data_IF_591872795493
#
_entry.id   IF_591872795493
#
_cell.length_a   1.000
_cell.length_b   1.000
_cell.length_c   1.000
_cell.angle_alpha   90.00
_cell.angle_beta   90.00
_cell.angle_gamma   90.00
#
_symmetry.space_group_name_H-M   'P 1'
#
loop_
_entity.id
_entity.type
_entity.pdbx_description
1 polymer ?
#
# COMPACT_ATOMS: atom_id res chain seq x y z
N UNK A 1 24.88 33.53 -0.78
CA UNK A 1 24.74 32.91 0.58
C UNK A 1 23.27 32.17 -0.12
N UNK A 2 23.60 30.86 -0.54
CA UNK A 2 22.80 29.77 -0.75
C UNK A 2 22.01 28.86 0.51
N UNK A 3 21.20 29.45 0.76
CA UNK A 3 20.27 28.67 2.21
C UNK A 3 20.48 27.17 1.80
N UNK A 4 20.82 26.57 2.96
CA UNK A 4 20.48 24.97 3.08
C UNK A 4 19.04 24.64 3.39
N UNK A 5 18.08 24.45 2.33
CA UNK A 5 16.79 23.81 3.25
C UNK A 5 16.93 23.00 3.85
N UNK A 6 17.24 22.62 5.22
CA UNK A 6 16.81 21.96 6.09
C UNK A 6 15.55 21.19 5.42
N UNK A 7 16.08 19.90 4.98
CA UNK A 7 14.53 19.20 5.02
C UNK A 7 14.45 18.62 6.07
N UNK A 8 13.35 19.05 6.98
CA UNK A 8 12.28 18.04 7.65
C UNK A 8 12.20 16.31 8.02
N UNK A 9 12.51 16.00 8.82
CA UNK A 9 12.43 14.82 9.27
C UNK A 9 10.60 13.81 8.35
N UNK A 10 10.58 13.19 7.75
CA UNK A 10 9.37 12.53 7.30
C UNK A 10 8.89 11.65 8.06
N UNK A 11 7.88 11.78 7.77
CA UNK A 11 6.91 10.38 8.91
C UNK A 11 7.37 8.91 8.00
N UNK A 12 7.51 7.61 8.71
CA UNK A 12 7.52 6.61 7.94
C UNK A 12 6.29 6.05 7.61
N UNK A 13 6.48 4.99 6.24
CA UNK A 13 5.56 4.42 5.91
C UNK A 13 5.90 2.72 6.08
N UNK A 14 4.73 2.15 7.09
CA UNK A 14 4.82 1.12 7.69
C UNK A 14 3.93 0.04 7.31
N UNK A 15 3.70 -1.19 6.11
CA UNK A 15 2.62 -1.40 5.87
C UNK A 15 2.95 -3.21 6.29
N UNK A 16 1.71 -3.84 6.53
CA UNK A 16 1.73 -5.13 7.46
C UNK A 16 0.51 -5.54 6.03
N UNK A 17 1.25 -6.75 5.98
CA UNK A 17 1.24 -7.78 4.80
C UNK A 17 0.94 -9.12 5.29
N UNK A 18 0.07 -10.00 5.20
CA UNK A 18 -0.54 -11.63 5.10
C UNK A 18 -1.38 -11.54 4.93
N UNK A 19 -1.64 -13.79 5.18
CA UNK A 19 -2.63 -13.68 4.71
C UNK A 19 -3.82 -13.58 5.77
N UNK A 20 -5.03 -14.17 5.09
CA UNK A 20 -6.45 -13.52 5.54
C UNK A 20 -6.10 -14.15 7.48
N UNK A 21 -7.45 -13.34 8.05
CA UNK A 21 -7.49 -13.47 10.00
C UNK A 21 -5.61 -13.54 10.24
N UNK A 22 -4.70 -13.46 9.95
CA UNK A 22 -3.44 -13.38 10.16
C UNK A 22 -2.69 -12.06 11.45
N UNK A 23 -4.15 -11.37 11.85
CA UNK A 23 -4.00 -10.54 12.78
C UNK A 23 -3.36 -9.41 12.65
N UNK A 24 -3.42 -8.67 11.29
CA UNK A 24 -3.09 -7.70 10.56
C UNK A 24 -3.63 -6.02 11.38
N UNK A 25 -4.61 -6.28 11.70
CA UNK A 25 -6.24 -4.88 11.91
C UNK A 25 -5.26 -5.08 13.46
N UNK A 26 -5.54 -5.60 14.08
CA UNK A 26 -4.75 -5.92 15.31
C UNK A 26 -3.80 -5.31 15.61
N UNK A 27 -3.03 -5.85 14.96
CA UNK A 27 -1.51 -5.01 14.86
C UNK A 27 -1.05 -3.96 14.40
N UNK A 28 -1.98 -3.26 13.56
CA UNK A 28 -1.54 -2.11 13.20
C UNK A 28 -2.24 -1.27 13.68
N UNK A 29 -3.39 -1.50 14.94
CA UNK A 29 -3.95 -0.58 15.98
C UNK A 29 -2.73 -0.67 17.11
N UNK A 30 -2.43 -2.02 17.39
CA UNK A 30 -1.49 -1.97 18.49
C UNK A 30 -0.62 -0.82 18.41
N UNK A 31 0.05 -0.97 17.13
CA UNK A 31 1.17 -0.41 16.92
C UNK A 31 1.19 1.21 16.81
N UNK A 32 -0.23 1.52 16.27
CA UNK A 32 -0.48 3.16 16.30
C UNK A 32 -0.81 3.42 17.55
N UNK A 33 -1.33 2.68 18.42
CA UNK A 33 -1.77 3.24 19.94
C UNK A 33 -0.31 3.38 20.17
N UNK A 34 0.01 2.64 20.49
CA UNK A 34 2.00 2.65 20.83
C UNK A 34 2.99 4.17 20.64
N UNK A 35 2.54 4.21 19.26
CA UNK A 35 3.42 5.16 18.67
C UNK A 35 2.90 6.17 19.12
N UNK A 36 1.35 6.84 19.17
CA UNK A 36 0.81 8.07 19.45
C UNK A 36 1.15 8.28 20.98
N UNK A 37 1.09 7.09 21.31
CA UNK A 37 1.22 7.37 23.28
C UNK A 37 2.95 7.71 23.33
N UNK A 38 3.80 7.57 22.66
CA UNK A 38 4.96 7.89 22.21
C UNK A 38 5.50 9.39 21.50
N UNK A 39 3.88 9.96 21.94
CA UNK A 39 4.17 11.42 20.87
C UNK A 39 4.30 11.61 19.68
N UNK A 40 4.18 10.56 18.77
CA UNK A 40 4.66 10.62 17.56
C UNK A 40 2.93 10.83 16.34
N UNK A 41 2.95 11.48 15.66
CA UNK A 41 2.07 11.62 14.72
C UNK A 41 1.74 10.45 13.81
N UNK A 42 0.65 9.82 13.72
CA UNK A 42 0.41 8.28 13.14
C UNK A 42 -0.70 8.93 12.47
N UNK A 43 -1.18 7.77 11.57
CA UNK A 43 -2.41 7.52 10.73
C UNK A 43 -2.56 6.27 10.68
N UNK A 44 -3.40 5.99 10.80
CA UNK A 44 -3.88 4.36 9.99
C UNK A 44 -4.58 4.88 8.64
N UNK A 45 -4.28 3.90 8.34
CA UNK A 45 -4.32 3.30 6.58
C UNK A 45 -5.10 1.74 6.56
N UNK A 46 -6.14 1.58 5.31
CA UNK A 46 -6.36 0.50 5.22
C UNK A 46 -6.48 -0.19 3.92
N UNK A 47 -6.40 -0.53 3.00
CA UNK A 47 -6.58 -1.05 1.36
C UNK A 47 -7.29 -2.39 1.51
N UNK A 48 -8.70 -2.40 0.55
CA UNK A 48 -9.05 -1.46 -0.23
C UNK A 48 -9.77 -0.57 1.01
N UNK A 49 -9.90 1.08 0.41
CA UNK A 49 -10.41 1.84 0.92
C UNK A 49 -12.01 1.82 0.13
N UNK A 50 -12.58 0.92 1.28
CA UNK A 50 -14.12 0.71 1.00
C UNK A 50 -15.50 2.16 1.30
N UNK A 51 -14.55 3.26 1.46
CA UNK A 51 -15.18 4.82 1.46
C UNK A 51 -15.37 5.18 0.82
N UNK A 52 -14.30 5.00 -0.37
CA UNK A 52 -14.30 5.98 -1.91
C UNK A 52 -15.68 5.33 -2.94
N UNK A 53 -15.74 5.68 -4.22
CA UNK A 53 -16.65 5.31 -4.99
C UNK A 53 -15.55 3.73 -5.87
N UNK A 54 -14.45 3.66 -5.77
CA UNK A 54 -13.92 2.42 -6.44
C UNK A 54 -13.90 1.93 -5.18
N UNK A 55 -13.74 2.32 -3.95
CA UNK A 55 -13.92 1.09 -2.66
C UNK A 55 -14.45 0.72 -2.34
N UNK A 56 -15.86 0.90 -2.95
CA UNK A 56 -17.60 0.51 -3.10
C UNK A 56 -17.51 -0.62 -4.29
N UNK A 57 -17.03 -0.18 -5.36
CA UNK A 57 -17.06 -1.30 -6.26
C UNK A 57 -16.07 -2.63 -6.06
N UNK A 58 -15.12 -2.47 -5.42
CA UNK A 58 -14.40 -3.65 -4.89
C UNK A 58 -15.18 -4.41 -3.68
N UNK A 59 -16.04 -3.52 -2.64
CA UNK A 59 -16.70 -4.24 -1.51
C UNK A 59 -17.62 -5.01 -1.88
N UNK A 60 -18.08 -4.32 -3.24
CA UNK A 60 -19.38 -5.41 -3.65
C UNK A 60 -18.98 -6.80 -4.19
N UNK A 61 -17.38 -6.57 -5.26
CA UNK A 61 -16.93 -7.71 -5.43
C UNK A 61 -16.88 -8.93 -4.53
N UNK A 62 -15.66 -8.12 -3.48
CA UNK A 62 -15.50 -9.20 -2.38
C UNK A 62 -16.21 -9.82 -1.56
N UNK A 63 -17.70 -9.06 -1.41
CA UNK A 63 -18.83 -9.47 -1.17
C UNK A 63 -19.74 -10.59 -1.94
N UNK A 64 -19.53 -11.06 -3.29
CA UNK A 64 -19.98 -11.67 -4.51
C UNK A 64 -21.53 -10.99 -4.57
N UNK A 65 -21.74 -9.85 -4.52
CA UNK A 65 -22.65 -9.13 -4.77
C UNK A 65 -22.69 -8.78 -6.71
N UNK A 66 -21.69 -8.74 -6.66
CA UNK A 66 -21.39 -8.32 -8.09
C UNK A 66 -20.39 -9.26 -8.96
N UNK A 67 -20.47 -9.37 -10.00
CA UNK A 67 -19.35 -10.11 -10.66
C UNK A 67 -18.39 -9.31 -11.58
N UNK A 68 -17.38 -9.63 -11.68
CA UNK A 68 -15.86 -8.37 -12.21
C UNK A 68 -14.83 -9.61 -12.85
N UNK A 69 -14.84 -9.71 -14.21
CA UNK A 69 -13.23 -9.71 -14.70
C UNK A 69 -12.19 -9.48 -13.88
N UNK A 70 -11.25 -10.60 -13.73
CA UNK A 70 -10.34 -10.68 -12.92
C UNK A 70 -8.73 -9.38 -12.89
N UNK A 71 -9.44 -9.19 -14.32
CA UNK A 71 -7.96 -7.74 -14.72
C UNK A 71 -9.15 -6.54 -14.38
N UNK A 72 -10.27 -6.86 -14.29
CA UNK A 72 -11.03 -5.07 -13.95
C UNK A 72 -11.00 -4.91 -12.60
N UNK A 73 -11.30 -6.16 -11.76
CA UNK A 73 -10.54 -6.00 -10.16
C UNK A 73 -9.20 -5.50 -9.86
N UNK A 74 -8.60 -6.53 -10.50
CA UNK A 74 -7.00 -6.30 -10.31
C UNK A 74 -6.80 -4.79 -10.35
N UNK A 75 -6.97 -4.00 -11.51
CA UNK A 75 -6.58 -2.54 -11.83
C UNK A 75 -7.79 -1.28 -10.60
N UNK A 76 -9.13 -2.21 -10.61
CA UNK A 76 -9.76 -1.00 -9.47
C UNK A 76 -9.07 -1.31 -8.29
N UNK A 77 -8.13 -2.36 -7.38
CA UNK A 77 -7.29 -2.74 -6.67
C UNK A 77 -6.46 -1.80 -6.32
N UNK A 78 -5.71 -1.13 -8.14
CA UNK A 78 -4.31 -0.76 -7.71
C UNK A 78 -4.87 0.69 -8.07
N UNK A 79 -6.32 0.98 -8.79
CA UNK A 79 -6.78 2.69 -8.56
C UNK A 79 -7.17 3.31 -7.15
N UNK A 80 -7.60 2.29 -6.68
CA UNK A 80 -7.81 2.62 -4.88
C UNK A 80 -6.62 3.11 -4.13
N UNK A 81 -5.45 2.54 -4.49
CA UNK A 81 -3.94 2.73 -4.01
C UNK A 81 -3.75 4.26 -4.49
N UNK A 82 -3.93 4.98 -5.76
CA UNK A 82 -3.54 5.75 -6.23
C UNK A 82 -4.21 6.56 -5.64
N UNK A 83 -5.47 6.86 -6.13
CA UNK A 83 -6.34 7.87 -5.33
C UNK A 83 -5.59 8.46 -4.03
N UNK A 84 -5.34 7.46 -3.47
CA UNK A 84 -4.77 7.83 -1.99
C UNK A 84 -3.83 8.34 -2.10
N UNK A 85 -2.89 8.50 -2.73
CA UNK A 85 -1.27 8.30 -2.93
C UNK A 85 -0.87 9.74 -2.78
N UNK A 86 -1.39 10.88 -3.32
CA UNK A 86 -1.52 12.34 -2.99
C UNK A 86 -1.80 12.75 -1.39
N UNK A 87 -2.52 12.09 -1.03
CA UNK A 87 -2.82 12.33 0.78
C UNK A 87 -1.97 11.56 1.50
N UNK A 88 -1.02 10.18 0.88
CA UNK A 88 -0.04 9.46 1.51
C UNK A 88 0.99 10.57 2.05
N UNK A 89 1.58 10.72 0.49
CA UNK A 89 2.88 11.49 0.31
C UNK A 89 2.95 13.17 1.36
N UNK A 90 1.89 13.70 1.44
CA UNK A 90 1.36 14.63 2.01
C UNK A 90 1.83 14.57 3.44
N UNK A 91 0.84 13.67 4.20
CA UNK A 91 1.08 13.38 5.18
C UNK A 91 2.54 13.01 5.81
N UNK A 92 3.37 12.02 5.15
CA UNK A 92 4.79 11.61 4.80
C UNK A 92 5.75 12.89 5.02
N UNK A 93 5.17 13.67 4.24
CA UNK A 93 6.26 15.00 4.32
C UNK A 93 5.88 15.68 5.28
N UNK A 94 5.06 15.87 5.85
CA UNK A 94 4.81 16.36 7.41
C UNK A 94 4.74 15.78 8.29
N UNK A 95 5.39 14.84 8.08
CA UNK A 95 6.25 14.20 9.52
C UNK A 95 5.01 13.06 9.85
N UNK A 96 3.96 12.85 9.48
CA UNK A 96 2.92 12.21 9.93
C UNK A 96 3.32 10.23 9.40
N UNK A 97 3.43 9.69 10.21
CA UNK A 97 3.76 8.18 10.37
C UNK A 97 2.63 7.46 9.22
N UNK A 98 2.75 6.78 8.44
CA UNK A 98 1.67 5.98 8.30
C UNK A 98 1.86 4.19 8.67
N UNK A 99 0.70 3.71 9.12
CA UNK A 99 0.37 2.56 8.99
C UNK A 99 -0.63 1.99 8.58
N UNK A 100 -0.49 1.04 7.44
CA UNK A 100 -1.05 0.51 6.43
C UNK A 100 -1.27 -0.72 7.04
N UNK A 101 -2.70 -1.18 7.16
CA UNK A 101 -3.35 -2.58 6.45
C UNK A 101 -3.37 -2.79 5.03
N UNK A 102 -2.55 -3.93 4.67
CA UNK A 102 -2.26 -4.35 2.99
C UNK A 102 -2.22 -3.49 1.98
N UNK A 103 -1.30 -3.46 1.24
CA UNK A 103 -0.95 -2.16 0.14
C UNK A 103 -0.83 -3.00 -1.11
N UNK A 104 0.40 -2.74 -1.95
CA UNK A 104 0.24 -3.04 -3.11
C UNK A 104 1.06 -5.03 -3.53
N UNK A 105 1.92 -5.38 -2.49
CA UNK A 105 2.01 -6.56 -1.98
C UNK A 105 0.97 -7.96 -2.03
N UNK A 106 -0.73 -7.44 -1.47
CA UNK A 106 -1.94 -7.79 -1.58
C UNK A 106 -2.27 -8.04 -2.82
N UNK A 107 -2.46 -6.98 -3.71
CA UNK A 107 -2.63 -6.31 -4.80
C UNK A 107 -1.88 -7.75 -5.85
N UNK A 108 -1.15 -8.09 -5.65
CA UNK A 108 -0.33 -9.15 -6.49
C UNK A 108 -0.35 -10.32 -6.57
N UNK A 109 -0.57 -10.98 -4.96
CA UNK A 109 -0.57 -12.16 -4.18
C UNK A 109 -1.84 -12.50 -4.76
N UNK A 110 -3.38 -11.64 -4.75
CA UNK A 110 -4.29 -12.40 -4.36
C UNK A 110 -4.66 -12.08 -6.15
N UNK A 111 -4.19 -11.47 -7.01
CA UNK A 111 -4.11 -11.52 -8.24
C UNK A 111 -3.43 -13.16 -8.90
N UNK A 112 -2.67 -13.08 -8.92
CA UNK A 112 -1.14 -14.49 -9.06
C UNK A 112 -2.27 -15.64 -8.66
N UNK A 113 -2.95 -15.40 -7.60
CA UNK A 113 -3.82 -16.55 -7.06
C UNK A 113 -4.91 -17.31 -7.61
N UNK A 114 -5.70 -15.98 -8.01
CA UNK A 114 -6.61 -16.17 -8.83
C UNK A 114 -6.40 -17.13 -10.66
N UNK A 115 -5.41 -16.54 -11.00
CA UNK A 115 -4.93 -17.26 -12.31
C UNK A 115 -4.78 -18.92 -12.27
N UNK A 116 -4.17 -19.45 -10.62
CA UNK A 116 -3.26 -20.75 -10.60
C UNK A 116 -4.55 -21.31 -10.62
N UNK A 117 -6.17 -21.00 -11.12
CA UNK A 117 -6.80 -22.07 -11.27
C UNK A 117 -7.80 -22.41 -12.37
N UNK A 118 -6.82 -22.04 -13.40
CA UNK A 118 -6.70 -21.76 -14.93
C UNK A 118 -6.07 -22.16 -15.54
N UNK A 119 -6.19 -23.80 -16.18
CA UNK A 119 -5.35 -24.43 -17.24
C UNK A 119 -3.88 -23.16 -18.32
N UNK A 120 -3.38 -22.91 -17.39
CA UNK A 120 -2.26 -21.77 -18.06
C UNK A 120 -1.10 -22.26 -17.50
N UNK A 121 -0.07 -22.49 -18.43
CA UNK A 121 1.36 -22.94 -18.04
C UNK A 121 1.69 -21.78 -16.98
N UNK A 122 2.13 -22.63 -15.95
CA UNK A 122 3.19 -22.05 -14.89
C UNK A 122 3.70 -20.99 -15.44
N UNK A 123 4.41 -20.94 -16.43
CA UNK A 123 5.39 -20.00 -16.82
C UNK A 123 4.47 -18.72 -17.59
N UNK A 124 3.30 -19.28 -18.31
CA UNK A 124 2.42 -18.16 -19.25
C UNK A 124 1.54 -17.90 -17.71
N UNK A 125 1.52 -17.94 -16.75
CA UNK A 125 0.80 -17.71 -15.50
C UNK A 125 2.07 -16.85 -14.81
N UNK A 126 3.29 -16.97 -14.47
CA UNK A 126 4.28 -16.10 -14.32
C UNK A 126 4.06 -15.08 -15.00
N UNK A 127 4.35 -15.35 -16.40
CA UNK A 127 4.71 -13.72 -17.41
C UNK A 127 3.59 -12.80 -16.88
N UNK A 128 2.15 -13.31 -17.01
CA UNK A 128 1.25 -12.37 -17.11
C UNK A 128 1.26 -11.61 -15.44
N UNK A 129 1.96 -12.61 -14.31
CA UNK A 129 1.45 -11.77 -12.99
C UNK A 129 2.72 -11.04 -13.13
N UNK A 130 3.84 -11.18 -13.34
CA UNK A 130 4.84 -10.28 -14.01
C UNK A 130 4.72 -8.94 -14.65
N UNK A 131 4.25 -8.89 -16.03
CA UNK A 131 3.70 -8.00 -16.62
C UNK A 131 2.49 -7.01 -16.39
N UNK A 132 1.30 -7.76 -15.22
CA UNK A 132 0.72 -6.76 -14.37
C UNK A 132 1.20 -6.13 -13.35
N UNK A 133 2.36 -6.93 -12.27
CA UNK A 133 2.99 -6.58 -11.25
C UNK A 133 3.79 -5.62 -11.87
N UNK A 134 4.20 -5.64 -13.42
CA UNK A 134 5.34 -5.00 -13.69
C UNK A 134 4.33 -3.39 -14.18
N UNK A 135 3.79 -3.64 -14.69
CA UNK A 135 2.60 -2.18 -14.77
C UNK A 135 2.39 -1.84 -13.90
N UNK A 136 1.68 -2.10 -13.04
CA UNK A 136 1.51 -1.93 -12.05
C UNK A 136 2.88 -1.11 -11.06
N UNK A 137 3.69 -1.57 -10.80
CA UNK A 137 4.87 -1.10 -10.40
C UNK A 137 5.58 -0.10 -11.53
N UNK A 138 5.64 -0.37 -12.70
CA UNK A 138 5.97 0.98 -13.86
C UNK A 138 5.24 1.80 -13.55
N UNK A 139 3.80 2.25 -13.41
CA UNK A 139 3.14 2.95 -13.21
C UNK A 139 3.21 3.42 -11.67
N UNK A 140 3.93 2.68 -11.08
CA UNK A 140 4.37 3.14 -9.41
C UNK A 140 5.92 3.69 -9.59
N UNK A 141 7.00 3.30 -10.34
CA UNK A 141 8.17 3.94 -10.93
C UNK A 141 8.22 5.45 -10.82
N UNK A 142 7.03 6.23 -11.42
CA UNK A 142 7.05 7.82 -11.09
C UNK A 142 6.42 7.69 -9.30
N UNK A 143 6.46 7.13 -8.36
CA UNK A 143 5.75 7.33 -7.49
C UNK A 143 7.18 8.00 -6.67
N UNK A 144 6.74 9.52 -6.01
CA UNK A 144 7.30 10.02 -4.73
C UNK A 144 7.37 9.24 -3.35
N UNK A 145 7.22 8.06 -3.29
CA UNK A 145 7.02 7.10 -1.94
C UNK A 145 8.12 6.65 -2.38
N UNK A 146 8.86 6.14 -3.59
CA UNK A 146 10.25 5.18 -3.61
C UNK A 146 11.22 6.48 -3.44
N UNK A 147 11.27 7.34 -4.14
CA UNK A 147 11.69 8.92 -4.22
C UNK A 147 11.92 8.86 -2.55
N UNK A 148 10.96 8.94 -1.74
CA UNK A 148 10.86 8.99 -0.33
C UNK A 148 12.04 8.15 0.47
N UNK A 149 11.57 6.99 0.28
CA UNK A 149 12.56 5.74 0.38
C UNK A 149 14.30 5.88 -0.08
N UNK A 150 14.43 6.08 -0.95
CA UNK A 150 15.31 6.15 -1.38
C UNK A 150 16.39 7.34 -0.65
N UNK A 151 15.60 8.58 -0.67
CA UNK A 151 16.11 9.81 0.34
C UNK A 151 16.43 9.48 1.69
N UNK A 152 16.55 8.53 2.31
CA UNK A 152 17.36 8.03 3.24
C UNK A 152 17.19 9.29 5.19
N UNK A 153 15.56 9.65 4.78
CA UNK A 153 15.25 10.44 6.03
C UNK A 153 14.88 9.93 7.22
N UNK A 154 14.89 8.82 7.86
CA UNK A 154 14.59 7.70 8.93
C UNK A 154 15.89 8.17 9.85
N UNK A 155 15.60 8.61 11.11
CA UNK A 155 16.58 8.86 12.06
C UNK A 155 17.19 7.53 12.45
N UNK A 156 18.43 6.86 12.13
CA UNK A 156 18.64 6.01 13.04
C UNK A 156 18.69 6.20 14.44
N UNK A 157 17.76 6.09 15.68
CA UNK A 157 18.03 6.23 16.98
C UNK A 157 18.77 5.49 17.49
N UNK A 158 20.26 5.06 16.66
CA UNK A 158 21.28 4.45 17.93
C UNK A 158 21.81 5.10 18.73
N UNK A 159 21.39 5.37 19.85
CA UNK A 159 22.15 6.14 21.11
C UNK A 159 21.64 6.02 22.08
N UNK A 160 21.11 4.64 22.42
CA UNK A 160 21.16 3.97 23.90
C UNK A 160 22.68 3.99 24.37
#
# INVERSE_FOLDING_TARGET
>A
MNGCVKGGIRGALIVFEGCDRSGKSTQCAKLAEKLIADGKKVKLMKFPDRTTPIGQMIDRYLKQTEELDDHTIHLLFSSNRWEAMQKMVNLLKSGTTLIVDRYAYSGVAYSAAKTVNGDASIDALHNEVYNITTEVIKISERLPLLQLWKDETIPNNSNK
#
